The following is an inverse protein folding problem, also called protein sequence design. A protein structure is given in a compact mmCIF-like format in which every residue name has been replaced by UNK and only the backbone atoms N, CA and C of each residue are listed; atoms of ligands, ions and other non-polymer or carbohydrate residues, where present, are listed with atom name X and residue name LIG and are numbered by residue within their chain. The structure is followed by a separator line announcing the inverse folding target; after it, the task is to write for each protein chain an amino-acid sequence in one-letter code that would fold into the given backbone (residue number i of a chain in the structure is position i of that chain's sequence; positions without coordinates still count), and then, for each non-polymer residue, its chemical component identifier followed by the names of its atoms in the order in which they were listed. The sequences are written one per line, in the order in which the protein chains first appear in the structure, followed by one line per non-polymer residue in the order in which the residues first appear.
data_IF_566230395662
#
_entry.id   IF_566230395662
#
_cell.length_a   1.000
_cell.length_b   1.000
_cell.length_c   1.000
_cell.angle_alpha   90.00
_cell.angle_beta   90.00
_cell.angle_gamma   90.00
#
_symmetry.space_group_name_H-M   'P 1'
#
loop_
_entity.id
_entity.type
_entity.pdbx_description
1 polymer ?
#
# COMPACT_ATOMS: atom_id res chain seq x y z
N UNK A 1 -15.72 -2.90 13.51
CA UNK A 1 -14.38 -2.63 13.22
C UNK A 1 -14.43 -1.72 12.08
N UNK A 2 -13.34 -1.15 11.75
CA UNK A 2 -13.47 0.06 10.40
C UNK A 2 -12.07 0.06 10.11
N UNK A 3 -12.25 -0.45 8.80
CA UNK A 3 -10.94 -1.26 7.19
C UNK A 3 -10.29 0.38 6.61
N UNK A 4 -9.18 0.45 7.60
CA UNK A 4 -8.11 1.41 6.78
C UNK A 4 -7.26 0.97 5.73
N UNK A 5 -7.45 1.52 4.31
CA UNK A 5 -6.54 0.79 3.21
C UNK A 5 -5.49 2.04 3.71
N UNK A 6 -3.94 1.68 3.55
CA UNK A 6 -2.97 2.14 3.08
C UNK A 6 -2.03 2.04 2.10
N UNK A 7 -2.38 2.90 1.00
CA UNK A 7 -1.31 2.85 -0.27
C UNK A 7 -0.29 3.75 -0.80
N UNK A 8 0.59 3.22 -1.11
CA UNK A 8 1.63 3.60 -1.82
C UNK A 8 2.66 3.21 -2.60
N UNK A 9 3.27 3.74 -3.23
CA UNK A 9 4.32 2.65 -4.07
C UNK A 9 5.02 1.96 -3.41
N UNK A 10 6.14 1.03 -3.54
CA UNK A 10 7.14 0.15 -3.38
C UNK A 10 8.10 0.99 -2.61
N UNK A 11 8.54 0.68 -0.96
CA UNK A 11 8.78 1.54 -0.40
C UNK A 11 8.88 3.09 0.00
N UNK A 12 7.56 3.09 -0.61
CA UNK A 12 6.61 3.95 -0.11
C UNK A 12 6.47 4.83 1.82
N UNK A 13 7.00 3.49 2.76
CA UNK A 13 6.24 3.77 4.10
C UNK A 13 5.37 3.06 4.47
N UNK A 14 4.44 2.22 3.37
CA UNK A 14 3.21 1.65 4.11
C UNK A 14 3.30 0.91 5.86
N UNK A 15 3.88 -0.26 5.06
CA UNK A 15 4.58 -0.89 6.49
C UNK A 15 5.03 -0.79 7.52
N UNK A 16 5.57 0.22 7.33
CA UNK A 16 6.43 0.95 8.53
C UNK A 16 5.40 1.77 9.46
N UNK A 17 4.68 2.69 8.64
CA UNK A 17 3.63 3.32 9.50
C UNK A 17 2.29 2.51 10.13
N UNK A 18 2.04 1.52 9.27
CA UNK A 18 0.91 0.53 9.62
C UNK A 18 1.64 -0.48 11.17
N UNK A 19 2.87 -0.34 11.43
CA UNK A 19 3.43 -1.14 12.53
C UNK A 19 3.46 -0.18 13.47
N UNK A 20 3.79 1.10 13.03
CA UNK A 20 3.70 2.31 14.38
C UNK A 20 2.44 2.58 14.66
N UNK A 21 1.25 2.13 13.67
CA UNK A 21 0.02 3.08 14.35
C UNK A 21 -0.75 1.64 15.15
N UNK A 22 -0.49 0.36 14.67
CA UNK A 22 -1.04 -0.42 15.39
C UNK A 22 -0.36 -0.35 17.27
N UNK A 23 1.07 -0.61 17.12
CA UNK A 23 1.67 0.15 18.47
C UNK A 23 1.29 0.90 19.26
N UNK A 24 0.40 1.94 18.70
CA UNK A 24 -0.21 3.04 19.39
C UNK A 24 -1.66 2.47 19.27
N UNK A 25 -2.41 1.77 18.81
CA UNK A 25 -3.77 1.82 18.98
C UNK A 25 -4.16 0.57 19.01
N UNK A 26 -5.04 0.11 20.93
CA UNK A 26 -5.22 -0.84 21.42
C UNK A 26 -6.20 -1.51 20.15
N UNK A 27 -6.50 -2.85 20.18
CA UNK A 27 -7.31 -3.47 19.40
C UNK A 27 -7.14 -3.44 17.82
N UNK A 28 -6.18 -3.08 17.44
CA UNK A 28 -5.92 -2.76 16.27
C UNK A 28 -4.84 -4.12 15.55
N UNK A 29 -5.24 -4.31 14.65
CA UNK A 29 -4.31 -5.58 13.73
C UNK A 29 -3.87 -5.18 12.41
N UNK A 30 -3.69 -5.97 10.98
CA UNK A 30 -3.28 -5.42 9.86
C UNK A 30 -3.38 -6.59 8.83
N UNK A 31 -3.38 -6.74 7.87
CA UNK A 31 -2.97 -7.37 6.83
C UNK A 31 -2.19 -7.22 5.71
N UNK A 32 -1.00 -7.51 5.06
CA UNK A 32 -0.09 -7.27 4.08
C UNK A 32 -0.21 -7.90 2.73
N UNK A 33 -0.32 -7.06 1.84
CA UNK A 33 -0.74 -7.94 0.67
C UNK A 33 0.48 -8.56 0.25
N UNK A 34 1.96 -7.84 0.64
CA UNK A 34 2.94 -8.66 -0.16
C UNK A 34 2.88 -10.38 0.73
N UNK A 35 1.93 -10.62 1.55
CA UNK A 35 2.09 -11.77 2.48
C UNK A 35 1.56 -12.76 1.61
N UNK A 36 0.85 -12.01 0.72
CA UNK A 36 0.02 -13.26 -0.03
C UNK A 36 0.83 -13.41 -1.76
N UNK A 37 0.21 -14.86 -2.09
CA UNK A 37 0.35 -14.60 -3.45
C UNK A 37 -0.70 -14.85 -4.42
N UNK A 38 -1.03 -14.47 -5.11
CA UNK A 38 -2.06 -13.60 -6.27
C UNK A 38 -2.23 -14.79 -7.19
N UNK A 39 -3.43 -15.61 -8.02
CA UNK A 39 -3.86 -15.96 -9.36
C UNK A 39 -3.66 -14.78 -10.10
N UNK A 40 -3.74 -14.71 -11.42
CA UNK A 40 -3.00 -13.59 -12.20
C UNK A 40 -2.24 -12.42 -11.76
N UNK A 41 -1.44 -12.84 -11.04
CA UNK A 41 -0.32 -11.67 -10.51
C UNK A 41 0.12 -11.33 -11.91
N UNK A 42 0.45 -10.09 -11.80
CA UNK A 42 1.29 -9.65 -12.70
C UNK A 42 2.70 -9.65 -12.86
N UNK A 43 3.36 -10.41 -14.12
CA UNK A 43 4.54 -10.60 -13.99
C UNK A 43 5.13 -9.38 -15.12
N UNK A 44 4.63 -9.10 -16.23
CA UNK A 44 5.05 -7.65 -17.16
C UNK A 44 4.35 -6.75 -16.52
N UNK A 45 4.75 -5.90 -15.52
CA UNK A 45 4.17 -4.45 -15.01
C UNK A 45 4.24 -3.58 -16.30
N UNK A 46 5.44 -3.21 -17.52
CA UNK A 46 4.95 -2.90 -18.69
C UNK A 46 3.93 -2.48 -19.21
N UNK A 47 3.60 -3.99 -19.86
CA UNK A 47 2.70 -4.65 -21.25
C UNK A 47 1.38 -4.50 -19.98
N UNK A 48 1.07 -4.72 -18.74
CA UNK A 48 0.49 -4.33 -18.06
C UNK A 48 -0.77 -3.06 -17.88
N UNK A 49 0.46 -2.16 -18.35
CA UNK A 49 0.06 -0.80 -18.07
C UNK A 49 -0.49 -0.26 -19.66
N UNK A 50 0.25 -0.86 -20.36
CA UNK A 50 0.09 -0.82 -22.08
C UNK A 50 -1.68 -1.20 -22.16
N UNK A 51 -1.47 -2.37 -21.61
CA UNK A 51 -3.08 -3.03 -21.59
C UNK A 51 -3.92 -2.71 -21.30
N UNK A 52 -3.40 -1.70 -20.42
CA UNK A 52 -4.99 -0.60 -19.39
C UNK A 52 -5.17 -0.68 -18.16
N UNK A 53 -3.92 -1.42 -17.36
CA UNK A 53 -3.59 -1.52 -16.17
C UNK A 53 -4.93 -1.61 -15.57
N UNK A 54 -5.61 -3.13 -16.01
CA UNK A 54 -6.45 -3.57 -14.74
C UNK A 54 -6.28 -4.20 -13.77
N UNK A 55 -6.43 -3.96 -12.48
CA UNK A 55 -6.48 -4.04 -10.90
C UNK A 55 -7.13 -5.45 -10.80
N UNK A 56 -8.16 -5.96 -11.67
CA UNK A 56 -8.99 -6.92 -10.99
C UNK A 56 -8.35 -8.62 -11.66
N UNK A 57 -7.48 -7.99 -12.44
CA UNK A 57 -6.05 -9.30 -12.73
C UNK A 57 -6.00 -10.11 -11.59
N UNK A 58 -5.35 -9.39 -10.41
CA UNK A 58 -5.22 -10.19 -9.40
C UNK A 58 -6.41 -10.79 -8.72
N UNK A 59 -6.31 -12.15 -8.39
CA UNK A 59 -7.32 -13.21 -7.73
C UNK A 59 -7.10 -12.52 -6.06
N UNK A 60 -8.11 -11.26 -5.54
CA UNK A 60 -7.86 -11.09 -4.13
C UNK A 60 -8.73 -12.11 -3.05
N UNK A 61 -8.64 -13.58 -3.65
CA UNK A 61 -10.19 -13.85 -2.69
C UNK A 61 -9.06 -14.43 -1.39
N UNK A 62 -7.89 -15.12 -1.37
CA UNK A 62 -6.83 -15.28 -0.41
C UNK A 62 -7.36 -14.08 1.11
N UNK A 63 -6.68 -12.91 0.70
CA UNK A 63 -6.81 -11.65 1.32
C UNK A 63 -8.30 -11.64 1.81
N UNK A 64 -9.35 -11.29 1.10
CA UNK A 64 -10.59 -11.30 1.10
C UNK A 64 -11.22 -12.29 2.11
N UNK A 65 -10.78 -13.80 2.11
CA UNK A 65 -11.24 -14.71 3.34
C UNK A 65 -10.64 -14.38 4.20
N UNK A 66 -9.04 -13.55 4.45
CA UNK A 66 -8.82 -13.21 5.86
C UNK A 66 -9.06 -12.20 6.11
N UNK A 67 -9.51 -11.25 5.70
CA UNK A 67 -10.20 -9.79 6.16
C UNK A 67 -11.94 -10.24 6.65
N UNK A 68 -12.49 -11.09 6.42
CA UNK A 68 -13.97 -12.28 6.68
C UNK A 68 -13.26 -12.69 7.71
N UNK A 69 -12.75 -13.04 8.18
CA UNK A 69 -11.83 -14.01 8.97
C UNK A 69 -11.67 -12.94 10.98
N UNK A 70 -10.94 -12.10 10.50
CA UNK A 70 -10.81 -11.20 10.95
C UNK A 70 -12.09 -9.96 11.70
N UNK A 71 -13.21 -9.99 10.49
CA UNK A 71 -14.67 -9.55 11.02
C UNK A 71 -15.56 -9.82 11.65
N UNK A 72 -15.85 -11.52 11.32
CA UNK A 72 -16.16 -12.57 12.36
C UNK A 72 -15.56 -12.80 13.56
N UNK A 73 -14.58 -12.68 14.00
CA UNK A 73 -13.75 -12.68 14.91
C UNK A 73 -13.73 -12.22 16.48
N UNK A 74 -14.46 -10.62 15.50
CA UNK A 74 -15.05 -9.50 16.56
C UNK A 74 -14.05 -9.25 17.88
N UNK A 75 -12.87 -9.04 17.49
CA UNK A 75 -11.60 -8.86 17.98
C UNK A 75 -10.92 -7.88 18.11
N UNK A 76 -11.66 -6.86 16.75
CA UNK A 76 -10.72 -5.60 16.80
C UNK A 76 -11.19 -4.78 16.12
N UNK A 77 -11.02 -3.54 16.98
CA UNK A 77 -11.84 -1.91 16.54
C UNK A 77 -11.17 -1.56 14.82
N UNK A 78 -9.87 -1.47 14.94
CA UNK A 78 -9.08 -1.57 13.76
C UNK A 78 -8.57 -2.38 12.90
N UNK A 79 -8.72 -2.78 11.30
CA UNK A 79 -7.79 -3.58 10.81
C UNK A 79 -7.49 -2.55 9.93
N UNK A 80 -6.12 -2.24 9.14
CA UNK A 80 -5.07 -1.72 8.67
C UNK A 80 -5.19 -2.70 7.50
N UNK A 81 -4.95 -2.53 5.92
CA UNK A 81 -5.01 -3.04 5.24
C UNK A 81 -3.47 -2.17 4.02
N UNK A 82 -2.23 -2.84 4.45
CA UNK A 82 -0.95 -2.48 3.74
C UNK A 82 -1.50 -2.95 2.56
N UNK A 83 -2.32 -2.28 1.67
CA UNK A 83 -2.50 -2.66 0.38
C UNK A 83 -2.61 -1.44 -1.11
N UNK A 84 -1.86 -1.52 -1.63
CA UNK A 84 -1.51 -0.90 -2.92
C UNK A 84 -2.59 0.10 -4.09
N UNK A 85 -3.89 -0.54 -3.81
CA UNK A 85 -5.25 -0.53 -4.78
C UNK A 85 -6.05 0.39 -4.51
N UNK A 86 -6.63 0.36 -3.16
CA UNK A 86 -7.21 1.42 -2.79
C UNK A 86 -8.66 0.94 -3.08
N UNK A 87 -9.53 1.40 -4.36
CA UNK A 87 -10.77 0.68 -4.65
C UNK A 87 -10.53 0.30 -6.02
N UNK A 88 -9.40 0.31 -6.44
CA UNK A 88 -9.26 -0.37 -7.88
C UNK A 88 -10.14 -2.00 -8.05
N UNK A 89 -9.49 -2.56 -6.85
CA UNK A 89 -10.42 -4.12 -7.26
C UNK A 89 -11.59 -4.05 -6.55
N UNK A 90 -12.75 -5.06 -7.42
CA UNK A 90 -14.10 -4.81 -7.22
C UNK A 90 -13.71 -6.21 -5.81
N UNK A 91 -13.00 -7.16 -5.58
CA UNK A 91 -13.39 -7.78 -4.80
C UNK A 91 -13.11 -7.12 -3.27
N UNK A 92 -12.38 -6.21 -2.94
CA UNK A 92 -11.77 -5.88 -1.87
C UNK A 92 -12.56 -3.70 -1.50
N UNK A 93 -12.80 -3.17 -2.84
CA UNK A 93 -13.21 -2.17 -2.30
C UNK A 93 -14.12 -2.00 -1.59
N UNK A 94 -15.14 -2.78 -1.22
CA UNK A 94 -16.46 -2.38 -0.51
C UNK A 94 -16.75 -3.02 1.26
N UNK A 95 -14.89 -3.61 1.20
CA UNK A 95 -14.48 -3.70 2.55
C UNK A 95 -13.76 -2.43 3.33
N UNK A 96 -13.40 -1.62 2.56
CA UNK A 96 -12.78 -0.20 2.73
C UNK A 96 -13.80 1.03 3.16
N UNK A 97 -13.77 1.51 4.30
CA UNK A 97 -14.25 2.44 5.15
C UNK A 97 -13.51 3.80 4.80
N UNK A 98 -12.28 3.57 4.41
CA UNK A 98 -11.47 4.81 4.44
C UNK A 98 -9.92 4.16 3.67
N UNK A 99 -9.42 4.69 2.49
CA UNK A 99 -8.44 4.63 1.74
C UNK A 99 -7.38 6.11 1.83
N UNK A 100 -6.27 5.89 2.62
CA UNK A 100 -4.92 7.24 2.57
C UNK A 100 -3.89 6.23 1.94
N UNK A 101 -3.63 7.60 0.73
CA UNK A 101 -2.46 6.83 0.15
C UNK A 101 -1.20 8.19 0.86
N UNK A 102 0.07 7.26 0.81
CA UNK A 102 1.64 7.82 1.14
C UNK A 102 1.64 8.39 0.06
N UNK A 103 1.56 9.92 -0.41
CA UNK A 103 2.46 10.06 -1.82
C UNK A 103 3.98 10.46 -1.58
N UNK A 104 4.98 9.37 -0.91
CA UNK A 104 6.37 9.51 -1.30
C UNK A 104 6.66 9.64 -2.37
N UNK A 105 7.67 10.64 -2.82
CA UNK A 105 8.30 10.99 -4.62
C UNK A 105 9.22 9.85 -4.63
N UNK A 106 9.12 9.40 -5.95
CA UNK A 106 9.65 7.90 -6.68
C UNK A 106 11.52 8.16 -6.25
N UNK A 107 12.07 9.45 -6.35
CA UNK A 107 13.32 9.13 -6.12
C UNK A 107 13.59 8.37 -4.59
N UNK A 108 12.72 9.47 -3.94
CA UNK A 108 13.00 8.66 -2.32
C UNK A 108 12.50 7.65 -2.21
N UNK A 109 11.57 6.63 -2.81
CA UNK A 109 11.04 5.76 -2.51
C UNK A 109 11.87 4.58 -3.45
N UNK A 110 12.86 4.57 -4.37
CA UNK A 110 13.75 4.53 -4.75
C UNK A 110 14.99 3.85 -4.12
N UNK A 111 15.12 5.31 -3.41
CA UNK A 111 16.65 5.23 -2.54
C UNK A 111 16.16 4.58 -0.96
N UNK A 112 14.95 4.71 -0.80
CA UNK A 112 14.96 4.10 0.54
C UNK A 112 14.77 2.39 0.02
N UNK A 113 13.97 1.61 -1.42
CA UNK A 113 14.51 0.53 -1.97
C UNK A 113 15.65 -0.12 -1.81
N UNK A 114 16.81 0.75 -2.26
CA UNK A 114 18.16 0.14 -2.86
C UNK A 114 18.53 0.06 -1.11
N UNK A 115 18.07 1.29 0.13
CA UNK A 115 19.19 0.97 1.03
C UNK A 115 18.57 -0.32 1.94
N UNK A 116 16.94 -0.46 1.67
CA UNK A 116 15.98 -1.57 2.77
C UNK A 116 16.86 -2.94 1.68
N UNK A 117 16.82 -3.32 0.55
CA UNK A 117 16.60 -4.77 -0.38
C UNK A 117 18.10 -4.74 -0.95
N UNK A 118 19.14 -4.04 -0.92
CA UNK A 118 20.57 -3.88 -1.60
C UNK A 118 21.71 -3.59 -0.90
N UNK A 119 21.37 -3.52 0.57
CA UNK A 119 22.55 -3.17 1.30
C UNK A 119 23.62 -4.48 1.05
N UNK A 120 23.76 -5.64 1.19
CA UNK A 120 24.47 -6.47 0.97
C UNK A 120 25.08 -6.56 -1.05
N UNK A 121 24.22 -5.85 -1.84
CA UNK A 121 24.43 -5.66 -2.88
C UNK A 121 25.36 -5.54 -3.50
N UNK A 122 26.36 -6.09 -4.60
CA UNK A 122 27.27 -5.32 -5.48
C UNK A 122 26.73 -4.30 -5.84
N UNK A 123 28.02 -3.46 -6.25
CA UNK A 123 27.60 -2.25 -7.53
C UNK A 123 26.94 -2.21 -8.71
N UNK A 124 27.34 -3.55 -9.01
CA UNK A 124 26.95 -4.04 -10.68
C UNK A 124 25.38 -4.74 -10.53
N UNK A 125 25.24 -5.36 -9.41
CA UNK A 125 23.75 -5.62 -9.08
C UNK A 125 22.62 -4.39 -8.92
N UNK A 126 23.35 -3.40 -8.07
CA UNK A 126 22.51 -2.37 -8.22
C UNK A 126 22.25 -1.22 -9.11
N UNK A 127 23.74 -1.19 -10.18
CA UNK A 127 23.16 -0.78 -11.54
C UNK A 127 22.44 -1.80 -12.08
N UNK A 128 21.91 -3.04 -12.47
CA UNK A 128 21.39 -3.60 -12.92
C UNK A 128 20.02 -3.23 -12.41
N UNK A 129 19.94 -3.71 -11.45
CA UNK A 129 18.08 -3.59 -10.70
C UNK A 129 17.71 -1.76 -11.10
N UNK A 130 18.40 -0.51 -11.33
CA UNK A 130 17.86 0.62 -11.61
C UNK A 130 17.85 0.93 -12.87
N UNK A 131 19.16 -0.18 -14.05
CA UNK A 131 18.06 -0.04 -14.98
C UNK A 131 16.95 -0.97 -15.23
N UNK A 132 17.00 -1.79 -14.88
CA UNK A 132 14.95 -2.94 -14.55
C UNK A 132 14.43 -1.28 -14.32
N UNK A 133 14.52 -1.20 -13.49
CA UNK A 133 13.45 -0.09 -12.53
C UNK A 133 13.40 1.10 -13.29
N UNK A 134 14.41 1.72 -14.37
CA UNK A 134 14.43 3.04 -15.37
C UNK A 134 13.00 2.01 -16.83
N UNK A 135 13.52 0.87 -16.93
CA UNK A 135 12.97 0.57 -17.96
C UNK A 135 11.85 -0.22 -18.28
N UNK A 136 11.51 -0.36 -17.24
CA UNK A 136 10.22 -1.56 -16.79
C UNK A 136 8.99 -0.98 -16.02
N UNK A 137 9.70 -0.86 -14.83
CA UNK A 137 9.07 -0.89 -13.46
C UNK A 137 8.36 0.83 -13.46
N UNK A 138 9.34 1.50 -13.45
CA UNK A 138 8.57 2.84 -13.37
C UNK A 138 7.85 3.12 -14.00
N UNK A 139 7.39 3.05 -14.96
CA UNK A 139 5.60 3.35 -15.38
C UNK A 139 4.89 2.62 -14.71
N UNK A 140 4.37 1.49 -13.89
CA UNK A 140 3.69 0.79 -13.17
C UNK A 140 3.37 1.77 -12.00
N UNK A 141 4.84 2.63 -11.60
CA UNK A 141 4.84 3.30 -10.05
C UNK A 141 3.85 4.68 -10.84
N UNK A 142 4.28 5.09 -11.63
CA UNK A 142 3.87 6.20 -12.60
C UNK A 142 2.39 6.28 -12.64
N UNK A 143 1.78 4.47 -12.96
CA UNK A 143 0.63 4.73 -13.30
C UNK A 143 -0.92 4.28 -12.06
N UNK A 144 -0.03 3.85 -10.96
CA UNK A 144 -0.37 3.78 -9.59
C UNK A 144 -0.85 5.33 -9.29
N UNK A 145 0.02 6.20 -9.42
CA UNK A 145 0.13 7.86 -9.28
C UNK A 145 -1.00 8.21 -10.01
N UNK A 146 -1.43 8.26 -10.88
CA UNK A 146 -2.34 8.66 -11.57
C UNK A 146 -3.76 7.76 -10.80
N UNK A 147 -3.94 6.58 -10.51
CA UNK A 147 -5.07 5.59 -10.71
C UNK A 147 -5.55 5.65 -9.05
N UNK A 148 -4.63 5.28 -8.46
CA UNK A 148 -5.13 5.30 -7.32
C UNK A 148 -4.77 6.87 -6.47
N UNK A 149 -3.75 7.52 -6.31
CA UNK A 149 -3.74 8.86 -5.60
C UNK A 149 -4.97 9.59 -5.45
N UNK A 150 -5.23 9.47 -6.57
CA UNK A 150 -7.09 10.20 -6.64
C UNK A 150 -8.03 9.61 -5.91
N UNK A 151 -8.51 8.23 -6.25
CA UNK A 151 -9.25 8.31 -5.47
C UNK A 151 -9.45 7.59 -4.31
N UNK A 152 -8.09 8.15 -3.35
CA UNK A 152 -7.93 7.95 -2.33
C UNK A 152 -8.81 9.09 -1.38
N UNK A 153 -9.13 8.76 -0.51
CA UNK A 153 -9.54 9.77 0.78
C UNK A 153 -9.04 10.74 1.08
N UNK A 154 -7.64 10.63 1.47
CA UNK A 154 -6.90 11.19 1.99
C UNK A 154 -5.42 10.91 1.35
N UNK A 155 -4.13 11.94 0.79
CA UNK A 155 -2.91 11.82 0.70
C UNK A 155 -2.47 12.35 1.30
N UNK A 156 -0.97 11.69 1.52
CA UNK A 156 -0.11 12.48 2.77
C UNK A 156 1.28 12.16 2.14
N UNK A 157 1.98 13.34 2.68
CA UNK A 157 3.14 13.61 2.10
C UNK A 157 4.51 13.07 2.53
N UNK A 158 4.36 12.32 2.22
CA UNK A 158 5.63 10.61 2.67
C UNK A 158 6.97 11.10 2.32
N UNK A 159 7.51 11.98 2.03
CA UNK A 159 8.80 13.17 1.97
C UNK A 159 8.82 13.15 3.64
N UNK A 160 8.11 13.41 4.59
CA UNK A 160 8.34 13.76 5.85
C UNK A 160 8.46 12.53 6.99
N UNK A 161 8.60 13.26 7.52
CA UNK A 161 9.51 12.07 9.06
C UNK A 161 8.05 10.98 9.18
N UNK A 162 8.64 9.77 9.90
CA UNK A 162 8.01 9.16 10.25
C UNK A 162 7.36 9.18 11.38
N UNK A 163 7.40 9.68 12.03
CA UNK A 163 6.57 10.58 13.19
C UNK A 163 5.39 10.95 13.15
N UNK A 164 5.72 12.26 12.03
CA UNK A 164 4.86 13.22 11.55
C UNK A 164 3.74 12.55 10.46
N UNK A 165 4.04 11.67 9.59
CA UNK A 165 3.03 10.91 8.75
C UNK A 165 2.03 9.98 9.89
N UNK A 166 2.62 9.28 10.84
CA UNK A 166 1.48 8.71 12.00
C UNK A 166 0.95 9.52 12.42
N UNK A 167 1.19 10.46 13.14
CA UNK A 167 0.71 11.66 13.92
C UNK A 167 -0.74 11.90 13.14
N UNK A 168 -0.42 12.16 11.42
CA UNK A 168 -1.32 12.83 10.55
C UNK A 168 -2.65 11.80 10.04
N UNK A 169 -1.98 10.60 10.06
CA UNK A 169 -2.60 9.26 9.89
C UNK A 169 -3.95 8.98 10.87
N UNK A 170 -3.04 8.86 12.28
CA UNK A 170 -4.07 9.09 13.26
C UNK A 170 -5.50 10.00 13.37
N UNK A 171 -4.77 11.27 13.16
CA UNK A 171 -5.65 12.09 13.37
C UNK A 171 -6.99 12.62 12.34
N UNK A 172 -6.65 11.95 11.17
CA UNK A 172 -7.26 11.30 9.92
C UNK A 172 -8.45 10.74 10.67
N UNK A 173 -7.91 9.17 11.05
CA UNK A 173 -9.04 7.92 11.21
C UNK A 173 -9.37 8.78 12.53
N UNK A 174 -9.37 9.60 13.56
CA UNK A 174 -10.10 10.15 14.52
C UNK A 174 -11.19 11.42 13.92
N UNK A 175 -10.75 12.10 12.94
CA UNK A 175 -11.99 12.30 12.25
C UNK A 175 -12.88 11.89 11.26
N UNK A 176 -12.59 10.86 10.99
CA UNK A 176 -13.18 10.11 10.25
C UNK A 176 -14.43 9.17 11.12
N UNK A 177 -14.07 8.79 12.20
CA UNK A 177 -14.61 8.08 13.05
C UNK A 177 -15.81 9.17 13.99
N UNK A 178 -15.79 10.59 14.36
CA UNK A 178 -16.66 11.68 14.67
C UNK A 178 -17.42 12.08 13.65
N UNK A 179 -16.88 11.75 12.07
CA UNK A 179 -17.97 12.28 10.72
C UNK A 179 -19.46 11.10 10.28
N UNK A 180 -19.30 10.09 11.33
CA UNK A 180 -20.24 8.97 10.56
C UNK A 180 -21.28 8.35 12.23
#
# INVERSE_FOLDING_TARGET
MKIIAIGAVTAGGKTTVIKSLINRMPNATSLHFDDYSFEGEVDDFHQWVLDGADYNVWNLEPFKNDIDKIIESNQYDYLFLDYPFAYKNEMIKDYIDCAIFIDTPLDIAMARRVLRDMSESSAEEIRSEMEIYLKYARIAYIQMLKDIKPISDYVIDGSRGLETIVEEVNDIIKRFLVSR
#
